data_IF_520458723151
#
_entry.id   IF_520458723151
#
_cell.length_a   1.000
_cell.length_b   1.000
_cell.length_c   1.000
_cell.angle_alpha   90.00
_cell.angle_beta   90.00
_cell.angle_gamma   90.00
#
_symmetry.space_group_name_H-M   'P 1'
#
loop_
_entity.id
_entity.type
_entity.pdbx_description
1 polymer ?
#
# COMPACT_ATOMS: atom_id res chain seq x y z
N UNK A 1 -13.71 17.77 -3.31
CA UNK A 1 -13.44 17.87 -1.87
C UNK A 1 -12.30 19.03 -1.86
N UNK A 2 -12.20 19.88 -2.48
CA UNK A 2 -10.71 20.52 -2.78
C UNK A 2 -11.45 22.51 -2.45
N UNK A 3 -12.36 22.27 -2.19
CA UNK A 3 -12.80 23.89 -2.09
C UNK A 3 -11.89 24.68 -0.64
N UNK A 4 -11.45 23.73 0.47
CA UNK A 4 -10.79 24.07 1.34
C UNK A 4 -9.18 24.37 1.18
N UNK A 5 -8.89 24.16 0.22
CA UNK A 5 -7.74 23.94 -0.09
C UNK A 5 -6.39 25.55 -0.13
N UNK A 6 -7.40 26.62 -0.76
CA UNK A 6 -6.45 28.07 -0.44
C UNK A 6 -6.90 28.66 0.89
N UNK A 7 -8.26 28.43 0.93
CA UNK A 7 -9.20 29.30 1.84
C UNK A 7 -8.33 28.53 3.46
N UNK A 8 -8.18 27.49 3.25
CA UNK A 8 -7.18 26.77 4.80
C UNK A 8 -5.70 27.10 4.63
N UNK A 9 -5.19 27.18 3.32
CA UNK A 9 -3.65 28.07 3.47
C UNK A 9 -4.18 29.23 4.24
N UNK A 10 -4.62 29.98 3.39
CA UNK A 10 -4.96 31.80 4.45
C UNK A 10 -4.77 31.56 6.32
N UNK A 11 -5.85 30.51 6.60
CA UNK A 11 -5.99 30.45 7.76
C UNK A 11 -4.76 29.93 8.53
N UNK A 12 -3.95 28.93 8.41
CA UNK A 12 -2.75 28.39 8.75
C UNK A 12 -1.72 29.65 8.45
N UNK A 13 -2.08 30.76 7.10
CA UNK A 13 -0.80 31.72 7.15
C UNK A 13 -0.72 32.96 7.91
N UNK A 14 -2.32 33.36 8.89
CA UNK A 14 -2.53 33.88 9.92
C UNK A 14 -2.29 33.24 11.50
N UNK A 15 -2.75 31.96 11.38
CA UNK A 15 -3.04 31.56 12.93
C UNK A 15 -0.84 31.90 12.97
N UNK A 16 0.01 31.42 11.84
CA UNK A 16 1.41 31.03 12.07
C UNK A 16 1.96 32.55 12.01
N UNK A 17 1.45 33.54 11.72
CA UNK A 17 1.20 34.93 12.00
C UNK A 17 1.25 35.45 13.90
N UNK A 18 -0.12 35.15 14.23
CA UNK A 18 -0.21 35.51 15.46
C UNK A 18 0.61 34.20 16.32
N UNK A 19 0.80 33.03 16.08
CA UNK A 19 1.69 31.82 17.10
C UNK A 19 3.51 32.34 17.35
N UNK A 20 4.12 32.90 15.29
CA UNK A 20 5.23 33.18 15.57
C UNK A 20 5.30 34.42 15.40
N UNK A 21 4.60 35.47 14.88
CA UNK A 21 4.90 36.68 15.07
C UNK A 21 5.08 37.05 13.37
N UNK A 22 4.53 37.93 12.86
CA UNK A 22 4.74 38.50 11.28
C UNK A 22 6.81 38.95 11.42
N UNK A 23 6.98 39.57 12.20
CA UNK A 23 8.66 39.65 12.33
C UNK A 23 9.53 38.58 12.25
N UNK A 24 9.10 37.46 12.61
CA UNK A 24 10.00 36.20 12.82
C UNK A 24 9.53 34.73 11.62
N UNK A 25 7.88 34.88 11.27
CA UNK A 25 7.93 34.57 10.18
C UNK A 25 9.27 34.25 9.10
N UNK A 26 9.31 35.37 8.63
CA UNK A 26 9.70 35.44 7.33
C UNK A 26 11.53 34.84 7.78
N UNK A 27 11.98 34.90 8.91
CA UNK A 27 13.45 34.76 9.23
C UNK A 27 13.52 33.29 9.29
N UNK A 28 12.29 32.56 9.88
CA UNK A 28 12.04 30.95 10.18
C UNK A 28 11.97 30.23 8.54
N UNK A 29 10.86 30.90 8.15
CA UNK A 29 11.33 30.80 6.34
C UNK A 29 12.28 30.59 5.38
N UNK A 30 12.69 31.48 5.96
CA UNK A 30 14.41 31.79 5.13
C UNK A 30 15.27 30.42 5.81
N UNK A 31 15.28 30.59 6.95
CA UNK A 31 16.38 29.68 7.45
C UNK A 31 15.81 28.02 7.10
N UNK A 32 14.82 28.08 6.96
CA UNK A 32 13.98 26.45 6.79
C UNK A 32 14.18 26.55 5.29
N UNK A 33 13.84 27.21 4.22
CA UNK A 33 14.65 27.64 2.75
C UNK A 33 15.96 27.18 2.31
N UNK A 34 17.22 27.86 3.39
CA UNK A 34 18.41 27.67 2.85
C UNK A 34 18.69 26.21 3.35
N UNK A 35 17.71 25.29 4.46
CA UNK A 35 18.40 23.98 4.54
C UNK A 35 17.34 23.08 3.61
N UNK A 36 16.03 23.18 3.31
CA UNK A 36 16.03 22.78 1.96
C UNK A 36 16.77 22.87 0.61
N UNK A 37 16.68 24.02 0.20
CA UNK A 37 17.89 24.29 -0.84
C UNK A 37 19.30 23.25 -0.80
N UNK A 38 19.38 23.50 0.45
CA UNK A 38 20.81 22.41 0.74
C UNK A 38 20.59 21.24 0.41
N UNK A 39 19.52 20.35 0.83
CA UNK A 39 19.25 19.38 0.78
C UNK A 39 18.23 18.99 -0.59
N UNK A 40 17.60 19.66 -1.01
CA UNK A 40 17.73 19.37 -2.67
C UNK A 40 18.50 19.35 -3.94
N UNK A 41 19.76 20.23 -3.47
CA UNK A 41 21.12 20.25 -4.13
C UNK A 41 21.67 18.88 -3.98
N UNK A 42 22.20 18.55 -2.83
CA UNK A 42 22.97 17.33 -2.09
C UNK A 42 21.87 15.98 -2.76
N UNK A 43 20.94 15.95 -2.57
CA UNK A 43 19.89 15.33 -3.61
C UNK A 43 19.86 15.22 -5.03
N UNK A 44 20.22 16.16 -5.79
CA UNK A 44 20.89 16.46 -7.30
C UNK A 44 22.00 15.91 -7.52
N UNK A 45 23.29 16.40 -6.65
CA UNK A 45 24.43 15.80 -6.98
C UNK A 45 24.65 14.66 -6.44
N UNK A 46 23.67 14.19 -5.92
CA UNK A 46 23.74 12.40 -5.29
C UNK A 46 23.23 11.75 -6.70
N UNK A 47 22.17 12.25 -6.67
CA UNK A 47 21.38 11.77 -7.92
C UNK A 47 22.40 11.91 -9.01
N UNK A 48 23.09 12.69 -9.83
CA UNK A 48 23.98 12.75 -11.00
C UNK A 48 25.46 12.31 -10.53
N UNK A 49 25.56 11.63 -8.95
CA UNK A 49 26.96 11.08 -9.04
C UNK A 49 26.48 9.38 -9.28
N UNK A 50 25.12 9.19 -8.48
CA UNK A 50 24.31 7.37 -8.95
C UNK A 50 24.10 7.32 -10.40
N UNK A 51 23.89 8.26 -10.84
CA UNK A 51 22.97 8.37 -12.45
C UNK A 51 24.76 8.21 -13.24
N UNK A 52 26.22 8.26 -12.70
CA UNK A 52 27.00 8.20 -13.63
C UNK A 52 27.72 6.56 -13.27
N UNK A 53 27.24 6.06 -11.94
CA UNK A 53 28.04 4.66 -11.82
C UNK A 53 27.02 4.06 -11.39
N UNK A 54 25.70 3.41 -10.64
CA UNK A 54 24.07 2.70 -10.96
C UNK A 54 23.60 3.23 -12.11
N UNK A 55 23.78 2.10 -13.25
CA UNK A 55 22.95 2.68 -14.43
C UNK A 55 21.23 2.61 -13.84
N UNK A 56 20.40 3.37 -14.39
CA UNK A 56 19.43 3.72 -14.37
C UNK A 56 18.52 1.87 -14.44
N UNK A 57 19.00 1.18 -15.04
CA UNK A 57 18.84 -0.63 -15.78
C UNK A 57 17.86 -1.13 -14.10
N UNK A 58 18.75 -0.98 -13.26
CA UNK A 58 18.72 -1.62 -11.41
C UNK A 58 16.76 -0.74 -10.90
N UNK A 59 16.84 0.88 -10.47
CA UNK A 59 16.31 1.19 -10.55
C UNK A 59 15.11 1.40 -11.05
N UNK A 60 14.80 1.14 -12.88
CA UNK A 60 14.00 0.26 -13.96
C UNK A 60 13.36 -0.95 -13.53
N UNK A 61 13.84 -2.10 -13.08
CA UNK A 61 13.74 -3.21 -12.95
C UNK A 61 13.17 -3.64 -11.48
N UNK A 62 13.44 -2.88 -10.44
CA UNK A 62 12.85 -2.54 -9.55
C UNK A 62 11.40 -2.02 -9.57
N UNK A 63 11.21 -1.24 -10.01
CA UNK A 63 9.77 -0.30 -10.38
C UNK A 63 8.97 -1.28 -11.75
N UNK A 64 10.23 -1.89 -12.78
CA UNK A 64 9.26 -2.81 -13.40
C UNK A 64 8.55 -4.26 -12.58
N UNK A 65 9.00 -4.73 -11.90
CA UNK A 65 9.15 -5.62 -10.78
C UNK A 65 7.53 -5.35 -9.97
N UNK A 66 7.46 -4.72 -9.42
CA UNK A 66 6.38 -4.04 -8.76
C UNK A 66 5.26 -3.83 -9.67
N UNK A 67 5.33 -3.35 -10.36
CA UNK A 67 4.50 -2.82 -11.20
C UNK A 67 3.60 -3.88 -12.28
N UNK A 68 4.51 -5.00 -12.72
CA UNK A 68 4.22 -6.44 -12.81
C UNK A 68 3.52 -7.47 -11.75
N UNK A 69 4.12 -7.04 -10.35
CA UNK A 69 3.21 -7.82 -9.70
C UNK A 69 1.94 -7.03 -9.10
N UNK A 70 2.00 -5.69 -9.33
CA UNK A 70 0.42 -4.93 -9.24
C UNK A 70 -0.47 -5.37 -10.34
N UNK A 71 -0.33 -5.19 -11.50
CA UNK A 71 -0.83 -6.00 -12.34
C UNK A 71 -1.57 -7.03 -12.83
N UNK A 72 -0.58 -8.27 -11.92
CA UNK A 72 -0.78 -9.40 -11.82
C UNK A 72 -1.86 -9.86 -10.66
N UNK A 73 -1.81 -9.23 -9.45
CA UNK A 73 -3.07 -8.57 -8.81
C UNK A 73 -4.19 -8.28 -9.15
N UNK A 74 -3.98 -7.51 -9.71
CA UNK A 74 -5.11 -6.49 -10.30
C UNK A 74 -5.89 -7.65 -11.37
N UNK A 75 -5.08 -8.01 -12.02
CA UNK A 75 -6.32 -9.46 -12.92
C UNK A 75 -6.51 -10.22 -12.11
N UNK A 76 -5.77 -11.19 -10.97
CA UNK A 76 -6.27 -11.81 -10.62
C UNK A 76 -7.46 -11.30 -9.19
N UNK A 77 -7.44 -10.35 -8.98
CA UNK A 77 -8.69 -9.63 -8.35
C UNK A 77 -9.67 -9.40 -9.05
N UNK A 78 -9.99 -9.10 -10.22
CA UNK A 78 -11.01 -8.83 -11.54
C UNK A 78 -11.05 -10.51 -11.68
N UNK A 79 -10.67 -11.17 -12.63
CA UNK A 79 -11.21 -12.59 -12.22
C UNK A 79 -11.68 -13.23 -11.38
N UNK A 80 -10.97 -13.20 -9.88
CA UNK A 80 -12.11 -13.56 -8.40
C UNK A 80 -13.16 -12.82 -8.09
N UNK A 81 -13.46 -11.67 -8.70
CA UNK A 81 -14.41 -10.65 -8.93
C UNK A 81 -15.89 -11.39 -9.76
N UNK A 82 -15.05 -11.41 -10.63
CA UNK A 82 -16.09 -12.26 -11.77
C UNK A 82 -16.55 -13.53 -11.40
N UNK A 83 -15.66 -14.52 -11.02
CA UNK A 83 -15.98 -15.26 -10.38
C UNK A 83 -17.15 -15.26 -9.29
N UNK A 84 -16.71 -14.68 -8.46
CA UNK A 84 -17.43 -14.71 -7.32
C UNK A 84 -19.00 -13.91 -8.14
N UNK A 85 -19.11 -12.96 -8.82
CA UNK A 85 -20.08 -12.57 -9.56
C UNK A 85 -21.08 -13.46 -10.20
N UNK A 86 -20.38 -14.27 -10.61
CA UNK A 86 -20.90 -15.03 -11.09
C UNK A 86 -21.64 -16.86 -10.75
N UNK A 87 -20.92 -16.76 -9.44
CA UNK A 87 -21.59 -17.73 -8.12
C UNK A 87 -22.57 -17.20 -6.93
N UNK A 88 -22.20 -16.32 -7.18
CA UNK A 88 -23.91 -15.48 -6.83
C UNK A 88 -25.09 -15.46 -8.03
N UNK A 89 -24.49 -14.44 -9.20
CA UNK A 89 -25.53 -15.08 -10.10
C UNK A 89 -26.33 -16.53 -10.18
N UNK A 90 -25.32 -17.60 -9.90
CA UNK A 90 -26.00 -18.76 -10.01
C UNK A 90 -26.47 -19.27 -9.08
N UNK A 91 -26.16 -18.94 -7.58
CA UNK A 91 -26.85 -18.75 -6.50
C UNK A 91 -27.65 -17.96 -6.46
N UNK A 92 -28.42 -17.12 -6.91
CA UNK A 92 -29.52 -16.14 -7.29
C UNK A 92 -30.71 -16.86 -8.39
N UNK A 93 -30.29 -17.37 -9.60
CA UNK A 93 -30.69 -17.96 -10.30
C UNK A 93 -31.26 -19.76 -10.03
N UNK A 94 -31.16 -20.06 -8.98
CA UNK A 94 -31.74 -21.14 -8.53
C UNK A 94 -31.56 -22.62 -8.85
N UNK A 95 -30.46 -22.65 -8.88
CA UNK A 95 -30.25 -24.47 -9.50
C UNK A 95 -29.43 -25.02 -7.90
N UNK A 96 -29.72 -25.07 -7.45
CA UNK A 96 -29.73 -25.69 -6.02
C UNK A 96 -30.14 -27.52 -6.49
N UNK A 97 -28.80 -28.16 -6.47
CA UNK A 97 -28.56 -29.60 -6.63
C UNK A 97 -27.26 -29.89 -6.60
N UNK A 98 -27.05 -30.80 -5.63
CA UNK A 98 -27.79 -31.54 -4.77
C UNK A 98 -26.88 -31.77 -3.69
N UNK A 99 -27.16 -32.34 -2.53
CA UNK A 99 -26.60 -33.01 -1.37
C UNK A 99 -25.29 -34.04 -1.65
N UNK A 100 -24.41 -34.04 -1.14
CA UNK A 100 -23.50 -35.91 -0.93
C UNK A 100 -23.87 -35.55 0.63
N UNK A 101 -24.76 -36.37 1.18
CA UNK A 101 -24.43 -36.57 2.54
C UNK A 101 -24.85 -38.62 2.45
N UNK A 102 -23.33 -39.05 2.08
CA UNK A 102 -22.93 -40.10 2.05
C UNK A 102 -21.87 -40.29 2.34
N UNK A 103 -22.18 -40.24 4.24
CA UNK A 103 -20.65 -41.26 5.12
C UNK A 103 -20.83 -42.77 4.92
N UNK A 104 -19.56 -42.93 4.81
CA UNK A 104 -18.44 -43.80 6.28
C UNK A 104 -17.53 -44.41 5.30
N UNK A 105 -16.92 -45.76 6.33
CA UNK A 105 -16.14 -45.46 7.32
C UNK A 105 -14.57 -45.96 6.81
N UNK A 106 -13.29 -45.64 7.71
CA UNK A 106 -12.13 -46.51 7.89
C UNK A 106 -11.04 -46.04 7.40
N UNK A 107 -10.29 -45.37 7.62
CA UNK A 107 -9.06 -45.57 7.96
C UNK A 107 -8.33 -45.35 9.96
N UNK A 108 -8.48 -46.41 10.67
CA UNK A 108 -7.64 -46.56 11.88
C UNK A 108 -6.43 -45.70 11.96
N UNK A 109 -6.79 -44.83 13.32
CA UNK A 109 -5.83 -45.07 14.00
C UNK A 109 -4.82 -45.79 14.83
N UNK A 110 -3.54 -45.77 15.02
CA UNK A 110 -2.97 -46.47 15.94
C UNK A 110 -2.45 -45.54 16.75
N UNK A 111 -3.53 -45.46 17.45
CA UNK A 111 -3.47 -44.58 19.09
C UNK A 111 -3.44 -45.58 19.93
N UNK A 112 -1.80 -45.98 20.38
CA UNK A 112 -1.60 -46.58 21.77
C UNK A 112 -0.33 -47.12 21.93
N UNK A 113 0.90 -46.33 22.61
CA UNK A 113 1.93 -47.10 23.65
C UNK A 113 1.71 -45.97 25.11
N UNK A 114 1.68 -46.65 25.78
CA UNK A 114 1.19 -46.25 27.20
C UNK A 114 2.04 -45.28 28.14
N UNK A 115 1.87 -44.46 28.81
CA UNK A 115 2.09 -43.45 30.11
C UNK A 115 1.10 -44.05 30.86
N UNK A 116 2.00 -44.76 31.87
CA UNK A 116 1.92 -45.68 33.33
C UNK A 116 0.95 -45.01 34.82
N UNK A 117 0.15 -45.32 34.97
CA UNK A 117 -1.05 -44.78 36.15
C UNK A 117 -0.27 -44.52 37.59
N UNK A 118 -0.89 -44.05 38.12
CA UNK A 118 -1.06 -44.02 40.30
C UNK A 118 -1.73 -45.42 40.25
#
# INVERSE_FOLDING_TARGET
MFDFAFTELIVILLVALVVIGPERLPKVARTAGHLWGRVQRYVHSVKNDIANDIAIEEVNQLRGTIRNEVSAIEKASNEARLALEQKILDAQTGKSSATPDEQKPSVTQPSTTPGKPV
#
